data_IF_186257156423
#
_entry.id   IF_186257156423
#
_cell.length_a   1.000
_cell.length_b   1.000
_cell.length_c   1.000
_cell.angle_alpha   90.00
_cell.angle_beta   90.00
_cell.angle_gamma   90.00
#
_symmetry.space_group_name_H-M   'P 1'
#
loop_
_entity.id
_entity.type
_entity.pdbx_description
1 polymer ?
#
# COMPACT_ATOMS: atom_id res chain seq x y z
N UNK A 1 7.56 -3.34 -20.18
CA UNK A 1 8.60 -3.39 -18.88
C UNK A 1 9.30 -4.82 -18.72
N UNK A 2 8.82 -6.19 -19.05
CA UNK A 2 9.79 -7.46 -19.04
C UNK A 2 10.45 -7.25 -19.91
N UNK A 3 10.47 -6.98 -21.20
CA UNK A 3 11.32 -7.35 -22.64
C UNK A 3 12.48 -6.14 -22.59
N UNK A 4 11.88 -4.96 -21.22
CA UNK A 4 12.77 -3.23 -21.76
C UNK A 4 13.78 -3.60 -20.12
N UNK A 5 13.47 -4.70 -19.36
CA UNK A 5 14.56 -4.20 -17.97
C UNK A 5 14.47 -5.88 -17.94
N UNK A 6 15.56 -6.39 -18.98
CA UNK A 6 16.11 -7.94 -18.49
C UNK A 6 16.82 -8.24 -17.79
N UNK A 7 16.31 -7.79 -15.96
CA UNK A 7 17.42 -7.97 -15.25
C UNK A 7 17.36 -9.53 -14.61
N UNK A 8 18.08 -10.09 -14.00
CA UNK A 8 17.82 -11.54 -13.15
C UNK A 8 17.33 -10.64 -11.92
N UNK A 9 17.75 -9.43 -11.22
CA UNK A 9 17.24 -9.12 -10.13
C UNK A 9 15.56 -8.56 -10.09
N UNK A 10 15.06 -8.59 -10.74
CA UNK A 10 13.88 -7.94 -11.21
C UNK A 10 12.75 -9.43 -11.49
N UNK A 11 12.02 -9.86 -10.60
CA UNK A 11 10.73 -10.93 -10.82
C UNK A 11 9.45 -9.83 -10.91
N UNK A 12 8.49 -10.15 -11.86
CA UNK A 12 7.16 -9.08 -11.49
C UNK A 12 6.25 -10.67 -11.48
N UNK A 13 5.28 -10.04 -10.84
CA UNK A 13 4.55 -10.83 -10.13
C UNK A 13 3.17 -10.49 -10.59
N UNK A 14 2.03 -10.62 -11.07
CA UNK A 14 0.18 -10.67 -11.39
C UNK A 14 -0.08 -10.73 -10.11
N UNK A 15 -0.68 -9.74 -9.93
CA UNK A 15 -1.56 -10.01 -8.40
C UNK A 15 -2.45 -8.36 -7.72
N UNK A 16 -3.62 -9.12 -6.99
CA UNK A 16 -4.41 -7.39 -6.66
C UNK A 16 -4.18 -7.48 -5.24
N UNK A 17 -3.60 -6.45 -4.11
CA UNK A 17 -3.95 -6.21 -3.07
C UNK A 17 -5.12 -6.75 -2.46
N UNK A 18 -6.30 -6.90 -3.08
CA UNK A 18 -7.59 -7.26 -2.23
C UNK A 18 -7.43 -9.03 -2.20
N UNK A 19 -6.63 -9.37 -3.15
CA UNK A 19 -6.69 -10.68 -3.09
C UNK A 19 -5.63 -11.40 -1.77
N UNK A 20 -5.96 -11.29 -0.87
CA UNK A 20 -4.86 -12.33 0.16
C UNK A 20 -4.26 -13.33 0.13
N UNK A 21 -4.69 -14.15 -0.74
CA UNK A 21 -3.79 -15.57 -1.35
C UNK A 21 -2.83 -15.01 -2.32
N UNK A 22 -2.73 -14.12 -3.44
CA UNK A 22 -2.07 -13.59 -4.64
C UNK A 22 -1.17 -12.97 -3.69
N UNK A 23 -1.17 -12.02 -2.67
CA UNK A 23 -0.39 -11.32 -1.76
C UNK A 23 0.30 -12.34 -0.45
N UNK A 24 -0.57 -13.27 -0.53
CA UNK A 24 0.68 -14.22 0.80
C UNK A 24 1.56 -15.22 -0.16
N UNK A 25 1.59 -15.18 -1.44
CA UNK A 25 1.83 -16.25 -2.51
C UNK A 25 3.33 -15.13 -3.04
N UNK A 26 2.99 -13.90 -2.74
CA UNK A 26 3.99 -12.96 -3.64
C UNK A 26 5.17 -12.28 -2.23
N UNK A 27 4.77 -12.79 -1.02
CA UNK A 27 5.53 -11.79 -0.50
C UNK A 27 6.32 -13.31 0.34
N UNK A 28 6.18 -14.29 0.02
CA UNK A 28 7.30 -15.37 0.68
C UNK A 28 8.63 -15.42 0.11
N UNK A 29 9.68 -15.25 1.46
CA UNK A 29 10.94 -15.34 1.34
C UNK A 29 11.47 -14.03 1.19
N UNK A 30 10.33 -12.42 0.92
CA UNK A 30 11.05 -10.91 1.08
C UNK A 30 11.32 -11.01 2.57
N UNK A 31 12.18 -10.05 2.45
CA UNK A 31 12.83 -9.28 3.11
C UNK A 31 12.03 -7.93 3.86
N UNK A 32 11.74 -6.99 2.81
CA UNK A 32 10.97 -6.16 2.93
C UNK A 32 10.35 -5.61 1.83
N UNK A 33 8.80 -5.07 2.42
CA UNK A 33 7.72 -4.45 1.31
C UNK A 33 7.18 -3.05 2.03
N UNK A 34 7.61 -2.91 0.47
CA UNK A 34 7.29 -1.08 -0.09
C UNK A 34 5.44 -1.19 -0.85
N UNK A 35 4.65 -1.00 0.72
CA UNK A 35 3.50 -0.79 -0.10
C UNK A 35 3.50 0.37 -0.48
N UNK A 36 2.82 0.74 -1.88
CA UNK A 36 2.42 1.98 -2.85
C UNK A 36 1.51 1.43 -3.24
N UNK A 37 0.74 0.23 -3.56
CA UNK A 37 -0.62 0.28 -3.62
C UNK A 37 -2.17 0.83 -3.62
N UNK A 38 -2.43 2.15 -4.23
CA UNK A 38 -3.86 2.93 -3.57
C UNK A 38 -4.07 3.09 -4.83
N UNK A 39 -5.90 3.12 -4.39
CA UNK A 39 -6.60 4.44 -5.51
C UNK A 39 -6.33 5.42 -4.97
N UNK A 40 -5.69 6.78 -5.79
CA UNK A 40 -5.01 7.81 -4.92
C UNK A 40 -5.91 8.96 -6.05
N UNK A 41 -6.52 8.86 -7.08
CA UNK A 41 -7.69 9.86 -7.81
C UNK A 41 -9.00 10.64 -6.84
N UNK A 42 -8.74 11.50 -6.60
CA UNK A 42 -9.64 12.27 -6.27
C UNK A 42 -11.00 11.66 -6.13
N UNK A 43 -11.42 12.51 -7.38
CA UNK A 43 -12.72 12.29 -7.96
C UNK A 43 -13.14 10.77 -8.25
N UNK A 44 -12.33 9.83 -8.77
CA UNK A 44 -12.38 8.27 -8.61
C UNK A 44 -12.93 8.03 -7.30
N UNK A 45 -12.28 8.29 -6.10
CA UNK A 45 -12.19 8.00 -4.65
C UNK A 45 -13.86 8.40 -3.97
N UNK A 46 -14.23 9.80 -4.69
CA UNK A 46 -15.72 9.97 -3.88
C UNK A 46 -16.99 9.80 -5.07
N UNK A 47 -16.75 9.12 -6.19
CA UNK A 47 -17.70 8.67 -6.95
C UNK A 47 -17.83 6.90 -6.71
N UNK A 48 -16.56 6.24 -6.11
CA UNK A 48 -16.40 4.68 -5.92
C UNK A 48 -16.07 4.49 -4.13
N UNK A 49 -16.06 5.07 -3.14
CA UNK A 49 -15.82 5.64 -1.72
C UNK A 49 -15.30 3.04 -1.45
N UNK A 50 -15.72 2.93 -1.68
CA UNK A 50 -16.32 1.21 -1.86
C UNK A 50 -14.79 0.53 -2.15
N UNK A 51 -14.88 1.63 -3.37
CA UNK A 51 -13.02 0.82 -4.00
C UNK A 51 -12.34 1.36 -3.25
N UNK A 52 -12.20 2.59 -2.63
CA UNK A 52 -11.03 3.19 -2.08
C UNK A 52 -11.11 2.99 -0.85
N UNK A 53 -11.96 2.25 0.05
CA UNK A 53 -11.83 1.19 0.61
C UNK A 53 -11.73 -0.02 0.60
N UNK A 54 -11.79 -0.98 -0.12
CA UNK A 54 -11.29 -1.86 -0.71
C UNK A 54 -9.85 -2.15 -1.12
N UNK A 55 -9.58 -1.18 -1.62
CA UNK A 55 -8.19 -0.99 -1.98
C UNK A 55 -6.96 -0.33 -0.82
N UNK A 56 -7.52 0.59 -0.48
CA UNK A 56 -6.42 1.39 0.42
C UNK A 56 -6.30 1.03 2.15
N UNK A 57 -7.78 0.15 2.23
CA UNK A 57 -7.97 -0.13 3.93
C UNK A 57 -7.61 -1.73 3.58
N UNK A 58 -8.08 -2.01 3.07
CA UNK A 58 -8.57 -3.85 3.39
C UNK A 58 -7.59 -4.43 2.48
N UNK A 59 -7.18 -4.30 1.12
CA UNK A 59 -5.78 -4.23 0.64
C UNK A 59 -4.45 -4.32 1.90
N UNK A 60 -4.32 -3.34 2.49
CA UNK A 60 -3.33 -2.72 3.26
C UNK A 60 -3.73 -3.92 4.44
N UNK A 61 -4.77 -4.10 5.21
CA UNK A 61 -4.79 -5.38 5.59
C UNK A 61 -4.35 -6.31 5.57
N UNK A 62 -4.68 -6.75 3.76
CA UNK A 62 -3.88 -8.10 3.62
C UNK A 62 -2.71 -7.87 3.38
N UNK A 63 -1.70 -6.97 2.85
CA UNK A 63 -0.72 -7.33 2.85
C UNK A 63 0.48 -6.98 4.20
N UNK A 64 -0.63 -6.08 5.55
CA UNK A 64 0.59 -6.48 6.90
C UNK A 64 0.21 -7.68 7.17
N UNK A 65 -1.15 -8.45 7.35
CA UNK A 65 -1.59 -9.68 7.74
C UNK A 65 -0.49 -10.67 6.89
N UNK A 66 -0.34 -10.67 5.52
CA UNK A 66 0.31 -11.81 4.48
C UNK A 66 2.37 -11.62 5.27
N UNK A 67 2.63 -10.09 5.28
CA UNK A 67 3.67 -9.80 5.81
C UNK A 67 4.20 -10.33 7.02
N UNK A 68 3.21 -10.62 7.96
CA UNK A 68 3.14 -11.11 9.37
C UNK A 68 3.34 -12.41 9.06
N UNK A 69 2.62 -13.05 8.48
CA UNK A 69 2.42 -15.10 8.41
C UNK A 69 3.16 -14.90 7.27
N UNK A 70 4.18 -14.44 6.66
CA UNK A 70 5.55 -14.80 6.20
C UNK A 70 7.07 -13.97 6.64
N UNK A 71 6.73 -13.79 7.85
CA UNK A 71 7.84 -12.90 9.07
C UNK A 71 8.63 -12.10 8.67
N UNK A 72 8.25 -11.16 7.38
CA UNK A 72 8.69 -10.30 6.39
C UNK A 72 9.36 -9.36 7.66
N UNK A 73 10.40 -9.10 7.48
CA UNK A 73 11.76 -8.10 8.68
C UNK A 73 11.24 -6.35 8.92
N UNK A 74 10.21 -6.01 7.66
CA UNK A 74 9.89 -4.69 7.59
C UNK A 74 8.73 -4.01 6.17
N UNK A 75 8.07 -3.86 7.03
CA UNK A 75 6.76 -2.96 5.62
C UNK A 75 7.10 -1.74 5.45
N UNK A 76 6.58 -1.06 5.10
CA UNK A 76 6.85 0.51 4.67
C UNK A 76 5.45 0.95 3.84
N UNK A 77 4.53 1.29 4.93
CA UNK A 77 3.08 1.97 3.54
C UNK A 77 3.03 3.31 3.31
N UNK A 78 2.78 3.82 1.95
CA UNK A 78 2.58 5.04 2.00
C UNK A 78 1.83 5.50 2.14
N UNK A 79 1.73 6.74 2.94
CA UNK A 79 0.15 7.61 2.83
C UNK A 79 0.94 9.30 2.33
N UNK A 80 -0.13 10.22 2.21
CA UNK A 80 -0.49 11.34 2.02
C UNK A 80 -0.78 12.39 2.95
N UNK A 81 0.02 13.93 2.66
CA UNK A 81 -0.91 15.35 3.46
C UNK A 81 -2.14 15.12 3.67
N UNK A 82 -3.21 14.72 2.51
CA UNK A 82 -4.31 14.46 2.42
C UNK A 82 -5.14 13.98 3.46
N UNK A 83 -4.01 12.69 3.83
CA UNK A 83 -4.80 11.98 5.05
C UNK A 83 -5.03 12.72 6.72
N UNK A 84 -4.33 13.83 6.88
CA UNK A 84 -4.52 14.90 8.01
C UNK A 84 -5.12 15.96 7.46
N UNK A 85 -6.42 15.43 8.92
CA UNK A 85 -7.75 16.31 8.54
C UNK A 85 -8.80 15.76 7.05
N UNK A 86 -8.71 14.86 6.87
CA UNK A 86 -9.27 14.49 5.37
C UNK A 86 -11.09 15.30 5.05
N UNK A 87 -11.03 15.72 4.42
CA UNK A 87 -12.61 16.22 3.97
C UNK A 87 -12.54 15.63 2.70
N UNK A 88 -11.86 14.31 2.28
CA UNK A 88 -12.37 13.58 0.61
C UNK A 88 -11.87 12.15 1.21
N UNK A 89 -12.99 11.34 0.43
CA UNK A 89 -13.23 9.93 0.60
C UNK A 89 -11.49 9.19 0.23
N UNK A 90 -10.71 9.55 -0.64
CA UNK A 90 -9.13 9.55 -0.78
C UNK A 90 -8.63 9.47 0.65
N UNK A 91 -8.63 10.92 0.93
CA UNK A 91 -7.61 11.17 2.14
C UNK A 91 -8.17 10.74 3.71
N UNK A 92 -9.55 10.14 3.92
CA UNK A 92 -10.22 9.50 4.55
C UNK A 92 -9.91 7.88 4.54
N UNK A 93 -9.79 7.52 3.62
CA UNK A 93 -8.88 6.30 3.25
C UNK A 93 -7.83 5.85 3.70
N UNK A 94 -7.28 6.94 3.29
CA UNK A 94 -5.87 7.08 3.47
C UNK A 94 -5.19 7.02 5.43
N UNK A 95 -6.35 7.90 6.07
CA UNK A 95 -5.92 8.18 7.09
C UNK A 95 -6.80 7.07 7.93
N UNK A 96 -7.50 5.95 7.33
CA UNK A 96 -7.59 4.73 8.22
C UNK A 96 -6.63 4.00 7.85
N UNK A 97 -6.09 3.48 6.89
CA UNK A 97 -5.11 2.73 6.43
C UNK A 97 -3.84 3.03 7.07
N UNK A 98 -3.57 4.65 8.01
CA UNK A 98 -2.11 4.71 8.92
C UNK A 98 -2.64 4.12 10.05
N UNK A 99 -4.22 4.21 10.61
CA UNK A 99 -4.77 3.70 11.64
C UNK A 99 -4.79 2.52 11.86
N UNK A 100 -5.30 1.48 10.76
CA UNK A 100 -4.72 -0.04 10.45
C UNK A 100 -3.52 -0.35 10.83
N UNK A 101 -2.37 0.23 9.96
CA UNK A 101 -0.96 0.01 10.35
C UNK A 101 -0.71 0.55 12.01
N UNK A 102 -1.42 1.10 12.27
CA UNK A 102 -0.63 2.04 13.85
C UNK A 102 -1.53 0.46 14.86
N UNK A 103 -2.38 0.15 14.71
CA UNK A 103 -3.27 -1.18 15.33
C UNK A 103 -2.41 -2.52 15.53
N UNK A 104 -2.07 -2.87 14.11
CA UNK A 104 -1.06 -3.69 13.31
C UNK A 104 -0.25 -4.12 14.50
N UNK A 105 0.55 -2.72 14.17
CA UNK A 105 2.36 -2.73 14.61
C UNK A 105 2.04 -2.96 16.03
N UNK A 106 1.15 -2.48 16.94
CA UNK A 106 1.35 -2.50 18.78
C UNK A 106 0.46 -4.17 18.94
N UNK A 107 0.08 -5.11 17.94
CA UNK A 107 -0.33 -6.80 18.04
C UNK A 107 1.14 -7.56 17.40
N UNK A 108 2.10 -7.17 16.71
CA UNK A 108 2.86 -8.06 16.18
C UNK A 108 4.32 -7.36 17.12
N UNK A 109 5.24 -8.46 17.54
CA UNK A 109 6.71 -8.81 17.83
C UNK A 109 7.81 -7.93 17.32
N UNK A 110 8.34 -6.34 17.34
CA UNK A 110 8.98 -5.76 16.89
C UNK A 110 10.33 -6.66 16.48
N UNK A 111 10.44 -7.66 17.29
CA UNK A 111 11.92 -8.45 16.74
C UNK A 111 11.62 -8.83 15.64
N UNK A 112 10.33 -9.25 14.96
CA UNK A 112 10.26 -10.48 13.77
C UNK A 112 9.78 -8.96 12.84
N UNK A 113 8.94 -8.17 12.76
CA UNK A 113 8.24 -7.96 11.76
C UNK A 113 7.88 -6.67 12.21
N UNK A 114 8.54 -4.96 12.17
CA UNK A 114 8.66 -3.80 11.84
C UNK A 114 7.63 -2.81 10.30
N UNK A 115 6.56 -2.64 11.35
CA UNK A 115 5.18 -1.94 10.43
C UNK A 115 5.75 -0.38 10.52
N UNK A 116 6.39 0.33 9.35
CA UNK A 116 5.81 1.85 9.70
C UNK A 116 5.28 2.82 8.29
N UNK A 117 4.92 3.47 8.11
CA UNK A 117 4.57 4.50 7.36
C UNK A 117 5.60 5.80 7.27
N UNK A 118 5.49 6.44 5.67
CA UNK A 118 5.57 7.83 5.61
C UNK A 118 4.50 8.63 4.82
N UNK A 119 4.70 9.80 5.09
CA UNK A 119 3.34 11.00 4.79
C UNK A 119 4.49 12.16 3.89
N UNK A 120 3.78 12.00 3.08
CA UNK A 120 4.39 13.58 2.06
C UNK A 120 3.20 13.87 1.07
N UNK A 121 3.78 15.24 0.58
CA UNK A 121 2.96 16.10 -0.38
C UNK A 121 3.07 15.66 -1.63
N UNK A 122 2.48 16.31 -2.20
CA UNK A 122 2.41 16.43 -3.63
C UNK A 122 4.57 16.23 -4.35
N UNK A 123 4.28 15.26 -4.80
CA UNK A 123 5.80 15.67 -5.80
C UNK A 123 6.12 16.47 -6.84
N UNK A 124 6.56 16.83 -6.62
CA UNK A 124 6.75 17.99 -7.70
C UNK A 124 7.18 17.15 -9.02
N UNK A 125 6.96 17.83 -10.57
CA UNK A 125 6.57 17.01 -11.60
C UNK A 125 6.07 15.23 -11.78
N UNK A 126 5.48 15.27 -10.37
CA UNK A 126 4.18 14.02 -10.56
C UNK A 126 2.70 14.55 -11.61
N UNK A 127 2.31 13.67 -12.83
CA UNK A 127 1.65 14.09 -13.91
C UNK A 127 0.27 14.78 -12.78
N UNK A 128 0.26 16.23 -13.08
CA UNK A 128 -0.92 16.71 -12.49
C UNK A 128 -1.70 16.64 -13.93
N UNK A 129 -2.87 16.22 -13.50
CA UNK A 129 -3.93 15.28 -14.79
C UNK A 129 -3.49 13.89 -15.58
N UNK A 130 -4.42 13.06 -15.19
CA UNK A 130 -4.28 11.52 -16.23
C UNK A 130 -3.68 10.53 -15.18
N UNK A 131 -2.64 10.14 -15.20
CA UNK A 131 -2.13 8.89 -15.42
C UNK A 131 -1.65 8.29 -14.22
N UNK A 132 -2.38 7.52 -13.42
CA UNK A 132 -1.64 6.45 -12.58
C UNK A 132 -0.97 5.58 -12.61
N UNK A 133 0.42 5.88 -12.11
CA UNK A 133 1.73 5.30 -11.92
C UNK A 133 2.03 5.38 -10.40
N UNK A 134 1.87 5.19 -9.52
CA UNK A 134 2.87 4.17 -8.79
C UNK A 134 2.19 2.70 -8.21
N UNK A 135 2.90 1.87 -9.09
CA UNK A 135 2.41 0.61 -9.11
C UNK A 135 4.05 0.18 -9.51
#
# INVERSE_FOLDING_TARGET
>A
MRKKYNNQKLKFYIGDVRDYRSILNATRGVDFIYHAAALKQVPSCEFHPMEAVKTNVLGTENVLEAAIANEVKRVVCLSTDKAVYPINAMGISKAMMEKVMVAKSRNVNSNKTVICGTRYGNVMAFSWFGDSFIC
#
